data_IF_967283596768
#
_entry.id   IF_967283596768
#
_cell.length_a   1.000
_cell.length_b   1.000
_cell.length_c   1.000
_cell.angle_alpha   90.00
_cell.angle_beta   90.00
_cell.angle_gamma   90.00
#
_symmetry.space_group_name_H-M   'P 1'
#
loop_
_entity.id
_entity.type
_entity.pdbx_description
1 polymer ?
#
# COMPACT_ATOMS: atom_id res chain seq x y z
N UNK A 1 -6.11 16.68 17.03
CA UNK A 1 -5.53 15.52 16.85
C UNK A 1 -4.89 15.11 15.63
N UNK A 2 -3.41 15.44 15.71
CA UNK A 2 -2.50 14.90 15.14
C UNK A 2 -2.60 13.41 14.97
N UNK A 3 -3.34 12.35 14.28
CA UNK A 3 -3.41 10.98 14.59
C UNK A 3 -2.69 10.24 13.62
N UNK A 4 -2.16 9.15 13.01
CA UNK A 4 -1.74 8.61 11.93
C UNK A 4 -2.73 7.15 11.56
N UNK A 5 -3.01 7.01 10.17
CA UNK A 5 -3.95 5.72 9.85
C UNK A 5 -2.96 5.20 9.28
N UNK A 6 -2.82 3.95 9.86
CA UNK A 6 -2.39 2.66 8.79
C UNK A 6 -3.38 2.30 8.32
N UNK A 7 -2.66 1.38 6.85
CA UNK A 7 -4.02 0.45 6.02
C UNK A 7 -3.49 -0.49 5.98
N UNK A 8 -3.35 -1.71 6.38
CA UNK A 8 -3.37 -3.37 6.50
C UNK A 8 -4.18 -3.88 5.49
N UNK A 9 -3.49 -4.87 4.80
CA UNK A 9 -4.43 -6.15 3.89
C UNK A 9 -3.32 -6.53 3.03
N UNK A 10 -4.01 -7.79 2.60
CA UNK A 10 -3.13 -9.31 1.54
C UNK A 10 -3.00 -7.95 0.34
N UNK A 11 -1.72 -8.47 -0.26
CA UNK A 11 -1.27 -8.03 -1.54
C UNK A 11 -2.39 -8.22 -2.90
N UNK A 12 -2.73 -6.96 -3.46
CA UNK A 12 -3.44 -6.99 -4.93
C UNK A 12 -5.29 -6.64 -3.74
N UNK A 13 -5.25 -6.29 -2.89
CA UNK A 13 -6.65 -5.77 -1.67
C UNK A 13 -7.47 -4.52 -2.07
N UNK A 14 -6.09 -3.49 -3.09
CA UNK A 14 -6.55 -2.08 -3.14
C UNK A 14 -6.14 -0.98 -2.23
N UNK A 15 -5.23 -1.81 -1.22
CA UNK A 15 -4.64 -0.75 -0.06
C UNK A 15 -4.29 1.15 -0.40
N UNK A 16 -3.51 0.78 -1.45
CA UNK A 16 -2.67 2.26 -2.28
C UNK A 16 -3.95 3.10 -2.89
N UNK A 17 -5.12 2.54 -3.48
CA UNK A 17 -6.23 3.22 -3.96
C UNK A 17 -6.95 3.73 -3.09
N UNK A 18 -7.16 2.98 -1.36
CA UNK A 18 -7.98 3.36 -0.29
C UNK A 18 -7.56 4.30 0.08
N UNK A 19 -5.56 4.35 0.38
CA UNK A 19 -4.77 5.40 0.85
C UNK A 19 -5.03 6.76 0.56
N UNK A 20 -5.20 6.81 -1.22
CA UNK A 20 -5.22 7.83 -1.72
C UNK A 20 -6.55 8.29 -1.68
N UNK A 21 -8.07 7.62 -1.69
CA UNK A 21 -9.16 8.08 -1.35
C UNK A 21 -9.24 8.58 -0.09
N UNK A 22 -9.05 8.30 0.88
CA UNK A 22 -8.73 8.46 2.56
C UNK A 22 -8.03 10.02 2.77
N UNK A 23 -6.77 10.37 1.69
CA UNK A 23 -6.22 11.35 1.67
C UNK A 23 -6.55 12.07 1.13
N UNK A 24 -7.41 12.86 -0.15
CA UNK A 24 -8.13 13.13 -0.48
C UNK A 24 -9.69 13.82 0.19
N UNK A 25 -10.28 13.18 1.09
CA UNK A 25 -11.07 13.08 1.86
C UNK A 25 -10.97 13.97 3.33
N UNK A 26 -9.64 13.64 3.67
CA UNK A 26 -9.43 13.87 5.00
C UNK A 26 -8.51 14.77 4.95
N UNK A 27 -7.97 15.77 4.14
CA UNK A 27 -6.56 16.20 3.47
C UNK A 27 -5.34 16.14 4.13
N UNK A 28 -5.43 14.37 4.25
CA UNK A 28 -4.16 14.05 5.09
C UNK A 28 -2.95 14.05 4.03
N UNK A 29 -1.76 13.76 4.42
CA UNK A 29 -0.67 13.55 4.02
C UNK A 29 -0.22 11.93 3.81
N UNK A 30 0.39 11.45 2.39
CA UNK A 30 0.15 10.13 2.47
C UNK A 30 1.81 9.72 2.46
N UNK A 31 1.97 8.52 3.35
CA UNK A 31 3.55 7.48 3.32
C UNK A 31 3.15 5.75 2.20
N UNK A 32 3.62 6.32 1.45
CA UNK A 32 3.77 5.01 0.82
C UNK A 32 4.76 3.96 1.28
N UNK A 33 4.78 2.75 0.86
CA UNK A 33 5.80 1.81 0.63
C UNK A 33 6.32 1.42 0.00
N UNK A 34 7.52 1.26 0.19
CA UNK A 34 9.13 1.07 -1.13
C UNK A 34 9.06 -0.04 -1.43
N UNK A 35 7.57 -0.03 -2.53
CA UNK A 35 7.84 -1.53 -3.33
C UNK A 35 8.76 -2.46 -4.06
N UNK A 36 9.35 -1.12 -4.48
CA UNK A 36 10.52 -1.55 -5.40
C UNK A 36 12.05 -2.26 -5.07
N UNK A 37 11.87 -1.86 -3.28
CA UNK A 37 13.72 -2.07 -2.59
C UNK A 37 13.03 -3.30 -1.96
N UNK A 38 11.47 -4.07 -1.98
CA UNK A 38 11.32 -5.02 -1.51
C UNK A 38 12.22 -6.62 -2.03
N UNK A 39 13.26 -7.42 -1.74
CA UNK A 39 13.81 -8.39 -2.08
C UNK A 39 12.69 -9.86 -2.48
N UNK A 40 11.97 -9.81 -2.10
CA UNK A 40 10.96 -10.98 -2.37
C UNK A 40 9.92 -10.74 -2.95
N UNK A 41 9.22 -9.65 -3.43
CA UNK A 41 8.24 -9.49 -4.09
C UNK A 41 8.41 -9.67 -5.82
N UNK A 42 9.17 -10.07 -6.06
CA UNK A 42 10.17 -10.19 -7.73
C UNK A 42 10.11 -11.72 -7.85
N UNK A 43 9.95 -12.80 -6.94
CA UNK A 43 10.21 -14.07 -6.58
C UNK A 43 8.94 -14.03 -6.79
N UNK A 44 8.11 -13.96 -5.78
CA UNK A 44 6.60 -14.12 -5.03
C UNK A 44 5.87 -13.99 -6.35
N UNK A 45 5.76 -12.88 -7.51
CA UNK A 45 5.12 -12.97 -8.10
C UNK A 45 5.67 -13.40 -9.64
N UNK A 46 6.63 -14.74 -9.65
CA UNK A 46 7.26 -15.13 -10.30
C UNK A 46 6.29 -16.70 -10.91
N UNK A 47 5.86 -17.33 -9.40
CA UNK A 47 5.66 -18.32 -8.92
C UNK A 47 4.28 -18.36 -9.38
N UNK A 48 3.50 -17.26 -9.24
CA UNK A 48 2.34 -17.10 -9.24
C UNK A 48 1.50 -17.00 -10.82
N UNK A 49 2.40 -17.21 -11.78
CA UNK A 49 1.79 -16.61 -13.53
C UNK A 49 2.24 -18.08 -13.92
N UNK A 50 1.95 -19.81 -12.83
CA UNK A 50 1.49 -20.85 -13.40
C UNK A 50 -0.13 -20.84 -12.80
#
# INVERSE_FOLDING_TARGET
MSGFIAIEGVIGVGKTTLTHALAERLEAGIVLEAVEENPFLAQFYKDRAR
#
